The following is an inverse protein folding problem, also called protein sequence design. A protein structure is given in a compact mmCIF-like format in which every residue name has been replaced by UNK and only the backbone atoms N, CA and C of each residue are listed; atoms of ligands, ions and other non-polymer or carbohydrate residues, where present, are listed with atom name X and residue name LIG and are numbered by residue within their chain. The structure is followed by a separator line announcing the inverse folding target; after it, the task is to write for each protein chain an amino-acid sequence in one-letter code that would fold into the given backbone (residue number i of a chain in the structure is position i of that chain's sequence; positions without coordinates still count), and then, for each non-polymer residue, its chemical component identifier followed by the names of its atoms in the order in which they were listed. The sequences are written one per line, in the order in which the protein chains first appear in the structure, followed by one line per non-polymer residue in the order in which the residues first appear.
data_IF_015834126505
#
_entry.id   IF_015834126505
#
_cell.length_a   1.000
_cell.length_b   1.000
_cell.length_c   1.000
_cell.angle_alpha   90.00
_cell.angle_beta   90.00
_cell.angle_gamma   90.00
#
_symmetry.space_group_name_H-M   'P 1'
#
loop_
_entity.id
_entity.type
_entity.pdbx_description
1 polymer ?
#
# COMPACT_ATOMS: atom_id res chain seq x y z
N UNK A 1 -27.18 -9.81 -23.81
CA UNK A 1 -28.19 -10.49 -24.40
C UNK A 1 -29.58 -10.26 -24.02
N UNK A 2 -30.03 -9.68 -24.79
CA UNK A 2 -31.43 -9.29 -25.07
C UNK A 2 -32.75 -10.24 -24.56
N UNK A 3 -33.95 -9.50 -24.52
CA UNK A 3 -35.03 -10.15 -24.00
C UNK A 3 -35.53 -11.72 -24.61
N UNK A 4 -34.66 -11.79 -26.17
CA UNK A 4 -35.20 -12.85 -27.19
C UNK A 4 -33.59 -13.72 -26.90
N UNK A 5 -33.00 -13.84 -26.07
CA UNK A 5 -31.48 -14.43 -26.03
C UNK A 5 -30.67 -13.98 -27.10
N UNK A 6 -30.67 -13.30 -28.10
CA UNK A 6 -29.86 -12.38 -29.00
C UNK A 6 -28.55 -11.83 -28.27
N UNK A 7 -27.29 -12.34 -28.84
CA UNK A 7 -26.25 -11.77 -28.25
C UNK A 7 -26.53 -9.77 -28.59
N UNK A 8 -26.39 -9.06 -27.79
CA UNK A 8 -26.49 -7.58 -28.00
C UNK A 8 -25.18 -7.52 -28.77
N UNK A 9 -23.79 -7.80 -28.08
CA UNK A 9 -22.29 -7.17 -28.42
C UNK A 9 -21.47 -8.26 -28.11
N UNK A 10 -20.31 -8.77 -28.41
CA UNK A 10 -18.97 -9.71 -27.98
C UNK A 10 -18.34 -8.30 -27.70
N UNK A 11 -17.98 -8.43 -26.30
CA UNK A 11 -16.73 -7.58 -26.14
C UNK A 11 -15.60 -8.60 -25.93
N UNK A 12 -14.52 -8.35 -26.43
CA UNK A 12 -13.24 -8.85 -26.54
C UNK A 12 -12.34 -8.66 -25.30
N UNK A 13 -11.53 -9.47 -24.37
CA UNK A 13 -10.84 -8.62 -23.36
C UNK A 13 -9.98 -7.56 -23.81
N UNK A 14 -9.55 -8.06 -25.04
CA UNK A 14 -7.75 -7.16 -25.43
C UNK A 14 -8.57 -5.52 -26.13
N UNK A 15 -10.30 -5.99 -26.24
CA UNK A 15 -10.73 -4.44 -26.21
C UNK A 15 -11.21 -3.51 -25.27
N UNK A 16 -11.20 -4.07 -24.18
CA UNK A 16 -11.81 -3.45 -23.16
C UNK A 16 -10.20 -2.43 -22.45
N UNK A 17 -9.16 -2.84 -22.88
CA UNK A 17 -7.88 -1.91 -22.77
C UNK A 17 -8.45 -0.29 -22.64
N UNK A 18 -9.47 0.02 -22.83
CA UNK A 18 -10.30 1.30 -22.30
C UNK A 18 -9.03 1.52 -21.05
N UNK A 19 -7.99 1.64 -21.39
CA UNK A 19 -7.26 2.07 -19.97
C UNK A 19 -7.88 2.94 -18.59
N UNK A 20 -8.66 1.97 -17.86
CA UNK A 20 -9.01 3.81 -16.80
C UNK A 20 -7.67 4.35 -16.24
N UNK A 21 -7.82 5.23 -16.49
CA UNK A 21 -6.43 6.24 -16.72
C UNK A 21 -6.98 7.27 -14.93
N UNK A 22 -6.35 6.40 -14.16
CA UNK A 22 -6.19 7.25 -13.03
C UNK A 22 -5.32 8.24 -12.67
N UNK A 23 -5.82 9.45 -12.13
CA UNK A 23 -4.79 10.75 -11.84
C UNK A 23 -4.68 10.77 -10.44
N UNK A 24 -5.27 9.84 -9.93
CA UNK A 24 -4.90 10.03 -8.37
C UNK A 24 -3.28 9.06 -8.06
N UNK A 25 -2.65 10.05 -7.41
CA UNK A 25 -1.00 9.69 -6.96
C UNK A 25 -1.36 8.21 -6.47
N UNK A 26 0.06 7.87 -6.55
CA UNK A 26 0.37 6.67 -5.72
C UNK A 26 1.79 7.11 -5.06
N UNK A 27 1.57 6.84 -3.82
CA UNK A 27 2.99 6.79 -3.10
C UNK A 27 3.79 5.42 -2.47
N UNK A 28 4.69 4.90 -3.17
CA UNK A 28 5.38 3.64 -2.70
C UNK A 28 6.51 4.23 -1.58
N UNK A 29 6.28 3.95 -0.42
CA UNK A 29 7.16 4.13 0.19
C UNK A 29 8.33 2.97 0.57
N UNK A 30 9.48 3.99 0.12
CA UNK A 30 11.01 3.06 0.16
C UNK A 30 12.08 3.42 0.89
N UNK A 31 11.94 4.58 1.74
CA UNK A 31 12.67 4.54 2.66
C UNK A 31 13.24 4.30 3.80
N UNK A 32 13.30 3.25 4.06
CA UNK A 32 13.20 1.83 5.16
C UNK A 32 15.00 1.54 4.97
N UNK A 33 15.73 1.51 5.92
CA UNK A 33 17.18 0.66 6.33
C UNK A 33 17.13 -0.80 5.81
N UNK A 34 16.24 -1.27 5.70
CA UNK A 34 15.85 -3.01 5.48
C UNK A 34 17.06 -3.56 6.28
N UNK A 35 17.08 -3.66 7.67
CA UNK A 35 18.17 -4.20 9.02
C UNK A 35 17.56 -5.43 8.71
N UNK A 36 16.39 -5.75 8.33
CA UNK A 36 16.41 -7.42 9.02
C UNK A 36 16.71 -8.20 8.08
N UNK A 37 16.79 -8.04 6.51
CA UNK A 37 17.52 -8.62 5.07
C UNK A 37 19.32 -8.37 4.90
N UNK A 38 19.42 -7.68 6.53
CA UNK A 38 21.03 -7.53 6.30
C UNK A 38 21.80 -8.93 6.21
N UNK A 39 22.88 -9.02 5.66
CA UNK A 39 23.99 -8.38 4.97
C UNK A 39 22.97 -7.75 3.28
N UNK A 40 22.02 -8.54 3.06
CA UNK A 40 21.66 -7.60 1.94
C UNK A 40 21.43 -6.67 1.42
N UNK A 41 20.88 -5.81 2.57
CA UNK A 41 20.44 -4.45 2.20
C UNK A 41 21.74 -3.33 3.03
N UNK A 42 22.67 -4.04 2.82
CA UNK A 42 24.28 -3.26 3.25
C UNK A 42 24.26 -2.11 2.02
N UNK A 43 24.46 -2.98 0.92
CA UNK A 43 25.52 -1.90 -0.25
C UNK A 43 23.61 -2.15 -1.30
N UNK A 44 22.17 -2.51 -1.04
CA UNK A 44 21.25 -2.35 -2.16
C UNK A 44 20.29 -2.13 -1.11
N UNK A 45 19.02 -0.81 -1.65
CA UNK A 45 17.79 -0.77 -0.57
C UNK A 45 16.89 -1.55 -0.95
N UNK A 46 16.45 -2.48 0.42
CA UNK A 46 15.45 -3.43 0.05
C UNK A 46 14.65 -3.00 -1.21
N UNK A 47 13.85 -1.97 -1.14
CA UNK A 47 13.03 -2.26 -2.71
C UNK A 47 13.74 -2.78 -3.51
N UNK A 48 15.08 -2.33 -4.10
CA UNK A 48 15.60 -3.19 -5.46
C UNK A 48 16.40 -4.27 -5.46
N UNK A 49 15.90 -4.91 -4.37
CA UNK A 49 16.62 -6.59 -4.10
C UNK A 49 15.49 -7.08 -5.25
N UNK A 50 16.28 -8.38 -6.07
CA UNK A 50 15.79 -8.27 -7.13
C UNK A 50 14.38 -9.99 -6.91
N UNK A 51 13.49 -9.86 -7.11
CA UNK A 51 12.74 -10.95 -6.95
C UNK A 51 12.04 -11.48 -8.15
N UNK A 52 12.73 -12.70 -8.84
CA UNK A 52 12.24 -13.43 -10.01
C UNK A 52 12.71 -12.26 -11.21
N UNK A 53 14.03 -11.60 -11.45
CA UNK A 53 14.95 -11.30 -12.12
C UNK A 53 14.53 -9.87 -11.92
N UNK A 54 13.74 -8.73 -11.13
CA UNK A 54 13.58 -7.45 -11.21
C UNK A 54 13.46 -6.88 -9.71
N UNK A 55 13.77 -6.02 -9.53
CA UNK A 55 13.02 -5.09 -8.01
C UNK A 55 11.92 -5.24 -7.67
N UNK A 56 11.97 -5.43 -6.40
CA UNK A 56 10.40 -5.94 -5.97
C UNK A 56 9.81 -4.06 -6.39
N UNK A 57 9.84 -3.33 -6.21
CA UNK A 57 9.17 -1.65 -6.31
C UNK A 57 8.96 -1.74 -7.96
N UNK A 58 9.92 -2.38 -8.62
CA UNK A 58 9.22 -2.31 -10.22
C UNK A 58 8.32 -3.40 -10.55
N UNK A 59 7.66 -4.42 -9.73
CA UNK A 59 6.94 -5.38 -10.16
C UNK A 59 5.42 -4.27 -9.53
N UNK A 60 5.81 -3.50 -8.61
CA UNK A 60 4.86 -2.62 -8.12
C UNK A 60 4.02 -1.89 -9.05
N UNK A 61 5.61 -1.09 -9.96
CA UNK A 61 5.03 0.31 -10.58
C UNK A 61 5.07 -0.88 -12.34
N UNK A 62 4.70 -1.69 -12.39
CA UNK A 62 3.86 -2.48 -13.32
C UNK A 62 2.87 -2.70 -13.41
N UNK A 63 2.26 -3.48 -11.92
CA UNK A 63 1.28 -3.66 -11.67
C UNK A 63 0.27 -2.55 -11.57
N UNK A 64 0.97 -1.41 -11.05
CA UNK A 64 0.04 0.57 -10.87
C UNK A 64 -0.34 0.52 -12.21
N UNK A 65 1.14 0.60 -12.96
CA UNK A 65 0.52 0.82 -14.66
C UNK A 65 -0.37 0.06 -15.31
N UNK A 66 -0.24 -1.21 -15.01
CA UNK A 66 -1.52 -2.26 -15.68
C UNK A 66 -2.68 -1.96 -15.60
N UNK A 67 -2.81 -1.30 -14.16
CA UNK A 67 -4.55 -0.91 -13.55
C UNK A 67 -4.77 0.59 -13.91
N UNK A 68 -3.85 1.44 -14.44
CA UNK A 68 -3.86 3.18 -15.20
C UNK A 68 -3.50 4.13 -14.17
N UNK A 69 -2.46 3.38 -13.47
CA UNK A 69 -2.10 4.62 -12.46
C UNK A 69 -0.41 4.66 -12.91
N UNK A 70 -0.85 6.03 -13.44
CA UNK A 70 0.82 6.63 -14.13
C UNK A 70 1.24 7.70 -13.00
N UNK A 71 0.87 8.31 -11.90
CA UNK A 71 1.76 9.56 -11.51
C UNK A 71 2.19 8.91 -9.80
N UNK A 72 3.21 8.64 -9.99
CA UNK A 72 3.84 7.51 -8.88
C UNK A 72 4.60 8.69 -8.20
N UNK A 73 4.86 8.54 -7.05
CA UNK A 73 5.83 9.13 -6.12
C UNK A 73 6.75 7.88 -5.50
N UNK A 74 7.92 7.89 -5.46
CA UNK A 74 8.34 7.58 -4.13
C UNK A 74 9.13 7.86 -2.86
N UNK A 75 8.68 7.79 -2.26
CA UNK A 75 9.71 8.24 -0.88
C UNK A 75 10.71 7.56 -0.73
N UNK A 76 12.05 8.01 -0.15
CA UNK A 76 13.28 7.30 0.01
C UNK A 76 14.08 8.23 0.63
N UNK A 77 14.97 7.69 1.36
CA UNK A 77 16.17 8.16 2.43
C UNK A 77 17.25 7.46 2.39
N UNK A 78 17.18 6.40 2.77
CA UNK A 78 18.66 4.94 2.97
C UNK A 78 18.96 4.66 1.10
N UNK A 79 20.12 5.10 0.42
CA UNK A 79 20.55 4.70 -0.76
C UNK A 79 19.64 5.47 -2.01
N UNK A 80 19.11 6.45 -1.48
CA UNK A 80 17.88 7.03 -2.47
C UNK A 80 18.58 7.49 -3.52
N UNK A 81 20.04 7.79 -3.86
CA UNK A 81 21.01 7.82 -5.22
C UNK A 81 20.57 6.72 -5.93
N UNK A 82 20.40 5.34 -5.43
CA UNK A 82 20.58 4.12 -6.63
C UNK A 82 19.05 3.78 -6.95
N UNK A 83 18.03 4.55 -6.03
CA UNK A 83 16.33 4.10 -6.48
C UNK A 83 16.27 5.96 -7.19
N UNK A 84 16.90 6.52 -7.42
CA UNK A 84 16.66 7.69 -8.67
C UNK A 84 17.46 7.17 -9.47
N UNK A 85 18.50 6.48 -9.78
CA UNK A 85 19.29 5.99 -10.86
C UNK A 85 18.99 4.59 -11.87
N UNK A 86 18.09 4.21 -10.77
CA UNK A 86 17.05 3.14 -11.44
C UNK A 86 15.77 3.21 -12.14
N UNK A 87 15.55 4.27 -11.87
CA UNK A 87 14.17 4.59 -12.12
C UNK A 87 13.62 6.05 -12.79
N UNK A 88 15.08 7.29 -12.84
CA UNK A 88 15.11 7.97 -13.34
C UNK A 88 13.51 8.68 -13.00
N UNK A 89 13.40 9.71 -13.66
CA UNK A 89 11.88 10.27 -14.30
C UNK A 89 10.50 9.39 -14.19
N UNK A 90 10.77 7.91 -14.50
CA UNK A 90 9.57 6.93 -14.98
C UNK A 90 9.20 6.33 -16.07
N UNK A 91 9.94 7.65 -17.41
CA UNK A 91 10.08 7.24 -18.69
C UNK A 91 10.29 6.19 -19.47
N UNK A 92 11.10 5.36 -19.27
CA UNK A 92 11.73 4.13 -19.23
C UNK A 92 10.47 2.80 -18.87
N UNK A 93 9.81 3.41 -17.89
CA UNK A 93 8.66 2.25 -17.56
C UNK A 93 7.28 2.77 -17.59
N UNK A 94 7.23 4.15 -18.36
CA UNK A 94 5.79 4.27 -19.26
C UNK A 94 4.78 4.97 -17.91
N UNK A 95 5.63 5.72 -17.01
CA UNK A 95 4.60 6.06 -15.60
C UNK A 95 6.03 7.55 -15.56
N UNK A 96 5.30 8.40 -14.60
CA UNK A 96 5.83 9.39 -14.12
C UNK A 96 6.15 9.15 -12.71
N UNK A 97 7.78 9.31 -12.21
CA UNK A 97 8.18 9.11 -11.16
C UNK A 97 8.71 10.40 -10.48
N UNK A 98 8.02 11.09 -9.63
CA UNK A 98 8.52 11.90 -8.74
C UNK A 98 9.26 11.24 -7.28
N UNK A 99 9.92 12.20 -6.49
CA UNK A 99 10.29 11.69 -5.55
C UNK A 99 10.25 12.62 -4.03
N UNK A 100 9.92 11.95 -3.12
CA UNK A 100 9.76 12.41 -1.45
C UNK A 100 10.83 12.00 -0.97
N UNK A 101 11.59 12.94 -0.51
CA UNK A 101 13.13 12.92 -0.06
C UNK A 101 12.83 13.22 1.25
N UNK A 102 13.10 11.82 2.52
CA UNK A 102 13.16 12.34 3.69
C UNK A 102 14.83 12.38 4.27
N UNK A 103 15.06 14.13 4.86
CA UNK A 103 15.68 13.94 5.31
C UNK A 103 16.37 13.33 6.61
N UNK A 104 15.52 12.61 7.23
CA UNK A 104 15.90 11.88 8.58
C UNK A 104 14.58 10.78 8.19
N UNK A 105 14.73 9.59 8.75
CA UNK A 105 13.74 8.59 8.93
C UNK A 105 12.27 9.29 9.77
N UNK A 106 11.20 9.30 8.98
CA UNK A 106 10.12 9.75 9.49
C UNK A 106 8.93 8.76 9.54
N UNK A 107 9.29 7.54 9.77
CA UNK A 107 8.62 6.40 9.91
C UNK A 107 7.76 6.17 8.80
N UNK A 108 6.48 5.11 8.70
CA UNK A 108 5.92 4.28 7.39
C UNK A 108 4.87 5.58 6.85
N UNK A 109 4.07 7.11 7.75
CA UNK A 109 3.44 7.98 7.61
C UNK A 109 3.80 9.21 7.49
N UNK A 110 5.28 9.96 8.08
CA UNK A 110 5.61 10.51 7.93
C UNK A 110 6.13 11.54 6.83
N UNK A 111 6.56 10.68 5.75
CA UNK A 111 6.99 11.15 4.79
C UNK A 111 5.83 11.97 3.76
N UNK A 112 4.15 11.49 4.64
CA UNK A 112 3.08 11.96 3.85
C UNK A 112 3.03 13.28 4.22
N UNK A 113 3.86 13.56 5.33
CA UNK A 113 3.55 15.13 5.76
C UNK A 113 4.54 15.93 4.24
N UNK A 114 5.17 15.96 3.50
CA UNK A 114 5.98 16.42 2.62
C UNK A 114 5.58 16.62 1.02
N UNK A 115 4.54 15.34 1.33
CA UNK A 115 3.87 14.92 0.00
C UNK A 115 2.77 15.93 -0.10
N UNK A 116 3.22 16.52 -1.59
CA UNK A 116 2.55 17.44 -2.10
C UNK A 116 1.41 17.06 -3.81
N UNK A 117 0.69 16.98 -3.74
CA UNK A 117 -0.41 16.69 -5.09
C UNK A 117 -0.37 17.76 -5.56
N UNK A 118 -0.55 17.91 -7.09
CA UNK A 118 -0.78 19.07 -8.00
C UNK A 118 -2.22 19.27 -8.26
N UNK A 119 -3.26 18.03 -7.55
CA UNK A 119 -4.61 17.66 -7.66
C UNK A 119 -5.17 17.51 -6.11
N UNK A 120 -6.16 17.82 -5.87
CA UNK A 120 -7.27 17.52 -4.86
C UNK A 120 -7.69 15.67 -4.62
N UNK A 121 -7.26 15.34 -5.82
CA UNK A 121 -7.43 13.18 -6.01
C UNK A 121 -6.76 13.15 -4.38
N UNK A 122 -7.51 12.17 -3.75
CA UNK A 122 -7.58 10.88 -2.98
C UNK A 122 -6.51 10.00 -3.71
N UNK A 123 -5.24 9.67 -2.84
CA UNK A 123 -4.16 9.11 -3.30
C UNK A 123 -3.47 7.57 -2.58
N UNK A 124 -3.28 6.93 -3.25
CA UNK A 124 -3.01 5.85 -2.75
C UNK A 124 -1.57 5.76 -1.78
N UNK A 125 -1.47 4.87 -1.06
CA UNK A 125 -0.10 4.65 -0.06
C UNK A 125 0.35 3.17 -0.28
N UNK A 126 1.27 2.62 -0.67
CA UNK A 126 2.12 1.56 -0.24
C UNK A 126 3.61 1.03 0.15
N UNK A 127 3.56 0.17 0.49
CA UNK A 127 4.87 -0.16 1.22
C UNK A 127 5.98 -0.66 0.11
N UNK A 128 7.19 -0.02 -0.47
CA UNK A 128 7.59 -0.48 -0.81
C UNK A 128 8.20 -2.51 -1.22
N UNK A 129 7.88 -2.69 -0.52
CA UNK A 129 8.01 -4.32 -0.64
C UNK A 129 6.83 -5.06 -0.56
N UNK A 130 5.87 -4.51 -1.02
CA UNK A 130 4.71 -5.54 -0.68
C UNK A 130 4.21 -5.97 -2.38
N UNK A 131 4.55 -7.28 -2.54
CA UNK A 131 3.60 -7.76 -3.90
C UNK A 131 2.61 -8.22 -3.13
N UNK A 132 1.41 -7.93 -4.16
CA UNK A 132 -0.11 -8.59 -3.90
C UNK A 132 -0.62 -8.83 -5.53
N UNK A 133 -1.72 -9.12 -5.00
CA UNK A 133 -2.73 -9.71 -6.36
C UNK A 133 -4.02 -8.31 -5.80
N UNK A 134 -4.31 -7.94 -5.24
CA UNK A 134 -4.82 -6.77 -4.24
C UNK A 134 -5.15 -6.08 -5.56
N UNK A 135 -6.20 -5.15 -6.24
CA UNK A 135 -6.83 -4.30 -7.14
C UNK A 135 -6.45 -3.16 -6.74
N UNK A 136 -5.67 -2.20 -7.12
CA UNK A 136 -5.68 -0.71 -6.61
C UNK A 136 -6.65 0.03 -6.87
N UNK A 137 -7.14 -0.29 -8.25
CA UNK A 137 -8.46 0.59 -8.85
C UNK A 137 -9.76 0.01 -7.96
N UNK A 138 -9.74 -1.31 -7.77
CA UNK A 138 -11.08 -1.59 -6.73
C UNK A 138 -11.08 -1.18 -5.88
N UNK A 139 -9.58 -1.03 -4.86
CA UNK A 139 -9.62 -0.50 -3.46
C UNK A 139 -9.71 1.22 -3.52
N UNK A 140 -9.81 1.78 -4.51
CA UNK A 140 -9.59 3.35 -4.77
C UNK A 140 -11.00 3.66 -4.89
N UNK A 141 -11.87 2.85 -5.34
CA UNK A 141 -13.23 2.93 -5.80
C UNK A 141 -14.05 2.34 -4.95
N UNK A 142 -14.39 1.16 -3.85
CA UNK A 142 -14.13 1.42 -2.61
C UNK A 142 -13.97 1.84 -1.96
N UNK A 143 -13.18 2.80 -1.30
CA UNK A 143 -12.45 4.23 -0.43
C UNK A 143 -13.73 5.41 -1.32
N UNK A 144 -13.64 5.52 -2.18
CA UNK A 144 -14.28 6.64 -3.13
C UNK A 144 -16.08 6.07 -2.68
N UNK A 145 -16.42 5.02 -2.89
CA UNK A 145 -17.90 4.99 -2.33
C UNK A 145 -18.37 4.78 -0.95
N UNK A 146 -17.59 4.66 -0.35
CA UNK A 146 -18.02 4.80 0.91
C UNK A 146 -17.52 5.73 2.02
N UNK A 147 -17.40 7.23 0.97
CA UNK A 147 -16.94 8.39 1.55
C UNK A 147 -15.85 8.16 2.43
N UNK A 148 -14.94 7.14 2.69
CA UNK A 148 -13.93 7.04 3.75
C UNK A 148 -13.29 8.37 3.88
N UNK A 149 -12.52 8.90 5.25
CA UNK A 149 -11.29 9.32 5.35
C UNK A 149 -10.09 8.78 4.73
N UNK A 150 -9.55 7.72 5.53
CA UNK A 150 -8.62 6.30 5.25
C UNK A 150 -9.14 5.27 5.07
N UNK A 151 -8.49 4.14 3.85
CA UNK A 151 -9.04 3.05 4.03
C UNK A 151 -7.61 2.19 4.30
N UNK A 152 -7.76 0.78 4.70
CA UNK A 152 -6.64 0.21 4.65
C UNK A 152 -6.91 -1.28 4.24
N UNK A 153 -6.20 -1.93 3.23
CA UNK A 153 -6.30 -3.18 3.20
C UNK A 153 -5.70 -4.17 4.37
N UNK A 154 -6.46 -5.20 4.91
CA UNK A 154 -6.08 -5.93 5.54
C UNK A 154 -6.23 -7.76 4.69
N UNK A 155 -5.09 -8.21 5.39
CA UNK A 155 -5.33 -9.88 4.65
C UNK A 155 -6.16 -10.58 6.30
N UNK A 156 -6.74 -11.35 5.65
CA UNK A 156 -6.71 -12.40 6.63
C UNK A 156 -6.35 -13.44 7.08
N UNK A 157 -5.72 -13.49 8.55
CA UNK A 157 -4.60 -15.12 8.87
C UNK A 157 -5.22 -15.19 10.20
N UNK A 158 -4.99 -16.69 9.58
CA UNK A 158 -5.58 -17.29 10.38
C UNK A 158 -4.28 -18.37 11.16
N UNK A 159 -4.36 -18.37 12.75
CA UNK A 159 -3.65 -19.06 13.41
C UNK A 159 -4.18 -20.18 14.43
N UNK A 160 -3.67 -21.77 13.77
CA UNK A 160 -4.36 -22.35 14.46
C UNK A 160 -3.12 -22.99 15.69
N UNK A 161 -3.64 -22.80 16.82
CA UNK A 161 -3.26 -23.38 18.00
C UNK A 161 -2.95 -24.91 18.32
N UNK A 162 -1.52 -25.07 18.59
CA UNK A 162 -1.07 -26.58 18.83
C UNK A 162 -1.12 -26.94 19.50
N UNK A 163 -1.83 -26.60 20.73
CA UNK A 163 -2.69 -27.04 21.82
C UNK A 163 -3.71 -26.66 22.33
N UNK A 164 -4.51 -27.30 23.32
CA UNK A 164 -5.73 -27.14 23.90
C UNK A 164 -5.60 -25.07 24.59
N UNK A 165 -6.38 -24.88 24.32
CA UNK A 165 -6.54 -23.17 25.08
C UNK A 165 -7.60 -22.85 25.82
N UNK A 166 -7.65 -22.93 27.09
CA UNK A 166 -7.94 -22.72 28.66
C UNK A 166 -8.39 -21.35 28.43
N UNK A 167 -9.41 -20.64 28.96
CA UNK A 167 -10.15 -19.61 29.45
C UNK A 167 -10.47 -19.84 30.75
N UNK A 168 -9.80 -18.70 31.75
CA UNK A 168 -10.16 -19.02 33.12
C UNK A 168 -11.02 -17.52 33.67
N UNK A 169 -11.58 -18.10 34.48
CA UNK A 169 -12.16 -16.43 35.19
C UNK A 169 -11.92 -17.05 36.85
N UNK A 170 -10.58 -16.04 37.23
CA UNK A 170 -10.01 -16.59 38.40
C UNK A 170 -9.09 -17.51 38.31
N UNK A 171 -9.14 -18.81 39.27
CA UNK A 171 -8.94 -19.84 39.17
C UNK A 171 -9.91 -20.98 39.03
N UNK A 172 -11.00 -20.80 38.35
CA UNK A 172 -12.18 -21.46 37.69
C UNK A 172 -12.14 -21.58 36.37
N UNK A 173 -12.19 -22.65 35.43
CA UNK A 173 -12.31 -22.94 34.12
C UNK A 173 -13.58 -22.76 33.83
N UNK A 174 -13.44 -21.12 32.65
CA UNK A 174 -14.26 -21.02 32.20
C UNK A 174 -14.99 -21.49 30.83
N UNK A 175 -13.62 -22.03 30.01
CA UNK A 175 -13.88 -22.74 29.09
C UNK A 175 -12.64 -23.44 28.41
N UNK A 176 -12.69 -24.30 27.48
CA UNK A 176 -11.75 -25.29 26.70
C UNK A 176 -12.04 -25.55 25.49
N UNK A 177 -10.94 -25.38 24.51
CA UNK A 177 -11.10 -25.37 23.56
C UNK A 177 -9.59 -26.04 22.72
N UNK A 178 -9.78 -27.39 22.06
CA UNK A 178 -9.05 -27.72 21.46
C UNK A 178 -8.46 -27.39 20.28
N UNK A 179 -7.16 -27.21 20.06
CA UNK A 179 -6.52 -26.46 18.91
C UNK A 179 -7.06 -25.68 17.98
N UNK A 180 -8.01 -24.33 18.98
CA UNK A 180 -8.67 -23.81 17.69
C UNK A 180 -7.67 -22.80 16.69
N UNK A 181 -8.43 -22.42 16.03
CA UNK A 181 -8.07 -21.37 14.84
C UNK A 181 -9.03 -20.33 15.20
N UNK A 182 -7.85 -19.26 15.21
CA UNK A 182 -7.99 -18.09 15.47
C UNK A 182 -7.85 -17.14 14.10
N UNK A 183 -8.69 -16.01 13.96
CA UNK A 183 -9.07 -15.73 12.83
C UNK A 183 -8.53 -13.93 13.48
N UNK A 184 -7.45 -13.58 12.74
CA UNK A 184 -7.27 -12.42 12.97
C UNK A 184 -7.03 -11.69 11.13
N UNK A 185 -6.97 -10.45 11.24
CA UNK A 185 -6.77 -9.11 10.27
C UNK A 185 -5.73 -8.25 10.55
N UNK A 186 -4.70 -8.80 9.82
CA UNK A 186 -3.41 -7.62 9.42
C UNK A 186 -3.17 -7.36 8.14
N UNK A 187 -2.34 -6.13 8.69
CA UNK A 187 -2.43 -4.64 7.92
C UNK A 187 -1.69 -5.31 6.60
N UNK A 188 -1.93 -5.04 5.66
CA UNK A 188 -1.01 -5.66 4.28
C UNK A 188 -0.43 -4.45 4.04
N UNK A 189 0.22 -3.42 4.28
CA UNK A 189 0.59 -2.33 3.41
C UNK A 189 0.48 -1.48 2.56
N UNK A 190 -0.74 -1.64 2.28
CA UNK A 190 -1.66 -0.54 1.60
C UNK A 190 -2.98 -0.03 1.86
N UNK A 191 -3.01 1.81 1.52
CA UNK A 191 -3.73 2.43 1.84
C UNK A 191 -4.34 3.40 1.07
N UNK A 192 -5.46 3.86 1.02
CA UNK A 192 -6.05 5.19 0.17
C UNK A 192 -6.67 6.06 1.37
N UNK A 193 -6.14 7.76 0.75
CA UNK A 193 -6.40 8.89 1.47
C UNK A 193 -7.05 9.95 0.69
N UNK A 194 -8.15 10.46 1.62
CA UNK A 194 -8.29 11.62 1.11
C UNK A 194 -7.08 12.72 1.14
N UNK A 195 -6.94 13.28 0.18
CA UNK A 195 -5.63 14.50 -0.26
C UNK A 195 -6.00 15.49 1.31
N UNK A 196 -7.21 15.79 1.94
CA UNK A 196 -6.96 16.61 2.62
C UNK A 196 -6.37 16.12 4.30
N UNK A 197 -5.61 14.55 4.52
CA UNK A 197 -5.22 13.96 5.20
C UNK A 197 -3.94 14.81 5.86
N UNK A 198 -3.04 15.09 4.68
CA UNK A 198 -2.02 15.44 4.70
C UNK A 198 -1.74 16.97 5.14
N UNK A 199 -2.96 17.30 5.66
CA UNK A 199 -3.25 18.70 6.51
C UNK A 199 -2.68 18.64 8.26
N UNK A 200 -3.21 17.02 8.56
CA UNK A 200 -3.42 16.60 9.76
C UNK A 200 -1.67 16.61 10.28
N UNK A 201 -0.91 15.93 9.30
CA UNK A 201 0.17 15.53 10.00
C UNK A 201 1.44 16.60 10.09
N UNK A 202 2.40 17.23 11.07
CA UNK A 202 2.64 17.64 11.74
C UNK A 202 4.27 17.88 10.16
N UNK A 203 4.70 18.68 9.93
CA UNK A 203 5.76 18.46 8.59
C UNK A 203 7.14 18.14 9.65
N UNK A 204 8.02 16.82 9.30
CA UNK A 204 9.30 16.42 9.47
C UNK A 204 9.09 15.89 10.84
N UNK A 205 7.57 15.43 11.43
CA UNK A 205 7.81 14.61 12.53
C UNK A 205 7.65 13.10 12.45
N UNK A 206 7.99 12.15 12.95
CA UNK A 206 8.19 10.50 12.70
C UNK A 206 7.04 10.57 13.24
N UNK A 207 6.11 9.66 12.39
CA UNK A 207 4.86 8.79 12.65
C UNK A 207 4.89 7.30 12.09
N UNK A 208 4.13 6.58 12.51
CA UNK A 208 4.04 4.94 12.51
C UNK A 208 2.44 5.11 11.43
N UNK A 209 2.26 4.01 10.65
CA UNK A 209 1.05 3.86 9.99
C UNK A 209 -0.06 3.51 11.16
N UNK A 210 0.18 2.52 11.49
CA UNK A 210 -0.58 2.52 12.75
C UNK A 210 -1.18 3.41 13.94
N UNK A 211 -0.25 4.54 14.27
CA UNK A 211 -0.22 5.76 14.90
C UNK A 211 -1.03 6.57 14.25
N UNK A 212 -0.72 6.96 13.15
CA UNK A 212 -1.65 7.74 11.67
C UNK A 212 -3.23 7.54 12.14
N UNK A 213 -3.34 6.05 12.05
CA UNK A 213 -4.02 5.63 12.46
C UNK A 213 -5.74 6.18 13.53
N UNK A 214 -4.61 5.54 14.61
CA UNK A 214 -5.10 5.94 15.62
C UNK A 214 -5.28 7.70 16.24
N UNK A 215 -4.35 7.96 15.81
CA UNK A 215 -4.54 9.60 15.09
C UNK A 215 -6.14 10.22 14.97
N UNK A 216 -6.27 9.46 13.09
CA UNK A 216 -7.35 9.72 12.53
C UNK A 216 -8.92 9.72 13.55
N UNK A 217 -8.82 8.20 14.16
CA UNK A 217 -9.72 7.36 14.88
C UNK A 217 -10.08 8.29 16.03
N UNK A 218 -8.77 8.90 16.71
CA UNK A 218 -9.64 9.68 17.91
C UNK A 218 -10.17 11.17 17.52
N UNK A 219 -9.40 11.59 16.16
CA UNK A 219 -10.29 13.27 16.24
C UNK A 219 -11.21 12.79 14.91
N UNK A 220 -12.22 11.51 15.11
CA UNK A 220 -13.39 10.87 14.51
C UNK A 220 -13.31 11.52 13.12
N UNK A 221 -12.26 11.45 12.67
CA UNK A 221 -12.12 10.86 10.96
C UNK A 221 -12.66 9.74 10.69
#
# INVERSE_FOLDING_TARGET
IDKNKNFLDVFFSDTIETSLQHENPVIIMAGGFGKRLMPLTKNCPKPLLPVLGKPVIEHIINKLKSEGFKNIFISTHYLSSMIREYFGNGKNFGVTINYIEEKKPLGTAGCLSNFKSNNDKDFIVCNGDVLTDISFSHLLDYHSRNKSIATMAVREYFWKHPFGVIKTNGLKIKSIKEKPIEKTYINAGIYVFKNRITKILKKDKKIEMPDFFRLLKKRKY
#
